data_IF_335660219977
#
_entry.id   IF_335660219977
#
_cell.length_a   1.000
_cell.length_b   1.000
_cell.length_c   1.000
_cell.angle_alpha   90.00
_cell.angle_beta   90.00
_cell.angle_gamma   90.00
#
_symmetry.space_group_name_H-M   'P 1'
#
loop_
_entity.id
_entity.type
_entity.pdbx_description
1 polymer ?
#
# COMPACT_ATOMS: atom_id res chain seq x y z
N UNK A 1 10.13 -4.51 -57.04
CA UNK A 1 10.16 -4.92 -55.56
C UNK A 1 9.16 -3.53 -54.60
N UNK A 2 9.84 -2.34 -54.96
CA UNK A 2 8.95 -1.14 -53.87
C UNK A 2 7.35 -1.09 -54.22
N UNK A 3 6.96 -0.93 -56.08
CA UNK A 3 5.76 -0.93 -56.22
C UNK A 3 4.74 -2.12 -55.78
N UNK A 4 5.17 -3.03 -55.14
CA UNK A 4 4.66 -4.07 -54.85
C UNK A 4 4.45 -3.98 -53.29
N UNK A 5 5.57 -3.58 -52.52
CA UNK A 5 5.55 -3.09 -51.18
C UNK A 5 4.50 -2.25 -51.22
N UNK A 6 4.41 -1.11 -51.83
CA UNK A 6 3.47 -0.16 -51.26
C UNK A 6 2.06 -0.58 -51.78
N UNK A 7 1.59 -1.34 -52.57
CA UNK A 7 0.45 -1.99 -52.62
C UNK A 7 0.49 -2.50 -51.70
N UNK A 8 1.20 -2.95 -50.43
CA UNK A 8 0.86 -4.04 -49.32
C UNK A 8 0.76 -2.87 -48.15
N UNK A 9 1.19 -1.69 -48.31
CA UNK A 9 1.19 -0.84 -46.92
C UNK A 9 0.23 -1.27 -45.83
N UNK A 10 -0.31 -0.75 -46.28
CA UNK A 10 -1.84 -1.11 -44.90
C UNK A 10 -2.26 -2.17 -44.35
N UNK A 11 -1.89 -3.45 -45.32
CA UNK A 11 -1.79 -5.19 -44.93
C UNK A 11 -0.60 -5.02 -44.11
N UNK A 12 0.33 -4.72 -44.52
CA UNK A 12 1.88 -4.42 -43.60
C UNK A 12 1.64 -3.76 -42.14
N UNK A 13 1.02 -2.45 -42.11
CA UNK A 13 0.62 -1.65 -41.09
C UNK A 13 -0.33 -2.82 -39.64
N UNK A 14 -1.53 -3.03 -40.47
CA UNK A 14 -1.93 -4.08 -39.89
C UNK A 14 -1.93 -5.55 -38.74
N UNK A 15 -0.98 -5.67 -40.00
CA UNK A 15 -0.05 -7.26 -39.45
C UNK A 15 0.76 -6.49 -38.35
N UNK A 16 1.75 -5.57 -38.16
CA UNK A 16 2.57 -4.74 -37.11
C UNK A 16 2.12 -4.33 -36.24
N UNK A 17 1.00 -3.59 -36.12
CA UNK A 17 -0.10 -3.35 -34.92
C UNK A 17 -0.58 -4.61 -34.33
N UNK A 18 -1.08 -6.04 -34.81
CA UNK A 18 -1.60 -7.28 -34.73
C UNK A 18 -0.46 -7.46 -33.82
N UNK A 19 0.38 -7.86 -34.28
CA UNK A 19 2.16 -8.57 -33.53
C UNK A 19 2.36 -8.04 -32.60
N UNK A 20 2.24 -6.27 -32.23
CA UNK A 20 2.71 -5.45 -31.48
C UNK A 20 1.63 -6.03 -30.19
N UNK A 21 0.29 -5.66 -30.64
CA UNK A 21 -0.58 -5.80 -29.92
C UNK A 21 -0.39 -7.94 -29.05
N UNK A 22 -0.10 -8.33 -29.83
CA UNK A 22 -0.03 -9.72 -29.75
C UNK A 22 1.27 -10.53 -28.35
N UNK A 23 2.29 -9.15 -28.98
CA UNK A 23 3.57 -9.58 -28.14
C UNK A 23 3.27 -8.77 -26.88
N UNK A 24 2.40 -7.89 -26.69
CA UNK A 24 2.06 -7.14 -25.42
C UNK A 24 1.44 -7.95 -24.39
N UNK A 25 0.40 -8.34 -25.10
CA UNK A 25 -0.49 -9.81 -24.30
C UNK A 25 0.56 -10.95 -23.59
N UNK A 26 1.12 -11.43 -24.95
CA UNK A 26 2.17 -12.61 -24.15
C UNK A 26 3.17 -11.61 -23.32
N UNK A 27 3.71 -11.16 -23.29
CA UNK A 27 4.71 -10.33 -22.22
C UNK A 27 4.02 -10.28 -20.94
N UNK A 28 2.54 -9.54 -20.84
CA UNK A 28 1.39 -9.46 -19.60
C UNK A 28 1.72 -11.04 -19.36
N UNK A 29 0.97 -12.29 -20.09
CA UNK A 29 1.10 -13.04 -19.85
C UNK A 29 2.20 -14.02 -19.06
N UNK A 30 3.88 -13.91 -19.45
CA UNK A 30 4.70 -14.22 -19.14
C UNK A 30 4.94 -13.80 -17.86
N UNK A 31 4.99 -12.63 -17.71
CA UNK A 31 4.93 -11.63 -16.34
C UNK A 31 4.07 -12.05 -15.17
N UNK A 32 2.86 -12.75 -15.93
CA UNK A 32 1.92 -13.11 -14.59
C UNK A 32 2.62 -15.13 -14.21
N UNK A 33 3.11 -15.09 -15.03
CA UNK A 33 3.10 -16.43 -14.67
C UNK A 33 4.16 -16.63 -13.71
N UNK A 34 5.39 -15.73 -14.24
CA UNK A 34 6.94 -15.56 -13.47
C UNK A 34 6.20 -14.61 -12.07
N UNK A 35 5.21 -13.92 -11.43
CA UNK A 35 5.16 -13.38 -10.28
C UNK A 35 3.99 -14.71 -9.40
N UNK A 36 3.67 -15.72 -10.00
CA UNK A 36 2.77 -16.81 -9.65
C UNK A 36 1.17 -15.60 -9.54
N UNK A 37 1.07 -14.98 -10.53
CA UNK A 37 0.13 -13.83 -10.03
C UNK A 37 -1.53 -14.59 -11.14
N UNK A 38 -2.24 -13.41 -9.99
CA UNK A 38 -4.14 -13.80 -10.63
C UNK A 38 -4.66 -12.79 -11.07
N UNK A 39 -5.90 -12.85 -11.80
CA UNK A 39 -6.58 -11.67 -12.21
C UNK A 39 -7.05 -11.13 -11.38
N UNK A 40 -7.21 -10.30 -10.88
CA UNK A 40 -8.38 -9.85 -9.55
C UNK A 40 -9.37 -9.26 -10.05
N UNK A 41 -10.60 -9.53 -9.11
CA UNK A 41 -11.65 -9.25 -9.84
C UNK A 41 -12.01 -7.96 -9.41
N UNK A 42 -12.09 -6.83 -10.49
CA UNK A 42 -12.68 -5.42 -10.65
C UNK A 42 -13.71 -4.87 -10.18
N UNK A 43 -13.86 -4.17 -9.24
CA UNK A 43 -15.44 -3.78 -9.17
C UNK A 43 -15.45 -2.00 -9.13
N UNK A 44 -16.50 -1.44 -9.49
CA UNK A 44 -16.78 -0.01 -9.64
C UNK A 44 -16.58 0.83 -8.64
N UNK A 45 -16.11 0.35 -7.34
CA UNK A 45 -16.18 0.87 -6.14
C UNK A 45 -15.08 0.78 -5.63
N UNK A 46 -14.74 2.19 -5.01
CA UNK A 46 -13.01 2.45 -4.18
C UNK A 46 -12.94 1.60 -3.23
N UNK A 47 -12.36 0.08 -3.61
CA UNK A 47 -12.48 -0.56 -1.81
C UNK A 47 -11.15 -1.53 -2.42
N UNK A 48 -10.74 -2.65 -1.48
CA UNK A 48 -9.61 -3.53 -1.63
C UNK A 48 -9.43 -4.75 -0.59
N UNK A 49 -9.71 -5.75 -1.12
CA UNK A 49 -9.70 -6.75 -0.91
C UNK A 49 -8.83 -8.01 -1.05
N UNK A 50 -7.51 -7.57 -0.94
CA UNK A 50 -6.32 -8.41 -1.13
C UNK A 50 -6.36 -9.58 -0.54
N UNK A 51 -5.79 -11.13 -0.61
CA UNK A 51 -5.87 -12.00 -0.26
C UNK A 51 -4.20 -12.99 -0.24
N UNK A 52 -3.53 -13.02 0.64
CA UNK A 52 -2.35 -13.71 0.35
C UNK A 52 -1.07 -12.57 -0.34
N UNK A 53 -1.19 -11.22 -0.73
CA UNK A 53 -0.43 -10.71 -1.41
C UNK A 53 0.79 -10.32 -1.41
N UNK A 54 1.48 -10.58 -2.19
CA UNK A 54 2.88 -10.56 -2.15
C UNK A 54 3.58 -9.08 -3.07
N UNK A 55 4.96 -8.25 -2.19
CA UNK A 55 5.37 -7.37 -2.86
C UNK A 55 5.96 -8.19 -4.19
N UNK A 56 5.87 -7.66 -5.55
CA UNK A 56 6.35 -8.31 -6.82
C UNK A 56 8.22 -8.08 -7.17
N UNK A 57 8.65 -7.15 -6.31
CA UNK A 57 10.07 -7.04 -6.67
C UNK A 57 10.65 -7.64 -5.35
N UNK A 58 10.12 -8.15 -4.12
CA UNK A 58 10.93 -8.73 -3.38
C UNK A 58 10.88 -10.61 -3.47
N UNK A 59 12.35 -10.83 -3.41
CA UNK A 59 12.78 -12.39 -3.95
C UNK A 59 12.75 -12.95 -2.95
N UNK A 60 12.37 -14.67 -3.10
CA UNK A 60 12.28 -15.58 -1.63
C UNK A 60 11.35 -15.72 -1.16
N UNK A 61 11.39 -15.71 0.33
CA UNK A 61 10.05 -16.11 0.79
C UNK A 61 9.41 -15.07 1.51
N UNK A 62 8.76 -13.79 0.36
CA UNK A 62 8.14 -12.69 1.37
C UNK A 62 6.86 -13.47 2.00
N UNK A 63 6.97 -13.12 2.71
CA UNK A 63 5.26 -13.38 3.62
C UNK A 63 4.01 -12.77 3.14
N UNK A 64 3.52 -13.50 2.59
CA UNK A 64 1.92 -12.95 1.93
C UNK A 64 1.33 -12.05 2.91
N UNK A 65 0.58 -11.41 2.47
CA UNK A 65 -0.01 -10.08 3.32
C UNK A 65 -2.11 -10.20 2.99
N UNK A 66 -2.56 -10.57 3.99
CA UNK A 66 -3.96 -10.28 3.89
C UNK A 66 -4.29 -8.33 3.98
N UNK A 67 -4.70 -7.96 3.21
CA UNK A 67 -5.05 -6.31 3.38
C UNK A 67 -6.70 -6.11 2.76
N UNK A 68 -7.34 -5.40 3.42
CA UNK A 68 -8.54 -5.37 3.27
C UNK A 68 -9.22 -3.70 3.78
N UNK A 69 -9.81 -2.60 2.76
CA UNK A 69 -10.72 -1.49 2.84
C UNK A 69 -11.54 -1.05 2.27
N UNK A 70 -12.28 -0.50 2.57
CA UNK A 70 -13.55 0.02 1.85
C UNK A 70 -14.95 -0.96 1.81
N UNK A 71 -14.82 -1.91 2.40
CA UNK A 71 -16.09 -2.61 2.85
C UNK A 71 -16.49 -2.15 4.71
N UNK A 72 -15.72 -2.78 5.62
CA UNK A 72 -16.45 -2.19 6.78
C UNK A 72 -15.77 -0.73 6.86
N UNK A 73 -14.55 -0.61 6.96
CA UNK A 73 -13.94 0.74 7.46
C UNK A 73 -13.01 1.21 6.12
N UNK A 74 -13.11 2.41 6.45
CA UNK A 74 -12.02 3.59 5.14
C UNK A 74 -10.83 3.68 5.42
N UNK A 75 -10.20 3.79 6.47
CA UNK A 75 -9.08 4.12 7.43
C UNK A 75 -8.91 2.64 8.14
N UNK A 76 -7.54 2.65 7.81
CA UNK A 76 -6.75 1.63 8.26
C UNK A 76 -5.24 2.01 8.59
N UNK A 77 -5.30 2.19 10.50
CA UNK A 77 -4.25 2.57 11.30
C UNK A 77 -3.21 1.29 11.58
N UNK A 78 -2.04 0.71 11.14
CA UNK A 78 -1.15 0.46 11.21
C UNK A 78 -0.10 0.72 12.01
N UNK A 79 -0.13 -0.04 13.25
CA UNK A 79 0.91 0.26 14.68
C UNK A 79 2.09 -1.24 14.95
N UNK A 80 2.84 -0.51 15.48
CA UNK A 80 3.88 -1.77 15.76
C UNK A 80 5.33 -1.13 15.29
N UNK A 81 6.43 -1.97 15.46
CA UNK A 81 7.94 -2.28 14.83
C UNK A 81 8.40 -1.79 13.16
N UNK A 82 9.14 -1.29 13.19
CA UNK A 82 9.40 -0.88 11.70
C UNK A 82 9.55 -2.23 10.94
N UNK A 83 10.72 -2.50 12.07
CA UNK A 83 11.24 -4.36 11.52
C UNK A 83 10.06 -5.40 11.15
N UNK A 84 8.41 -4.97 11.51
CA UNK A 84 7.84 -5.55 11.12
C UNK A 84 6.88 -5.99 9.81
N UNK A 85 7.61 -5.01 8.71
CA UNK A 85 6.76 -4.84 7.54
C UNK A 85 5.89 -3.85 7.19
N UNK A 86 5.80 -3.20 8.17
CA UNK A 86 4.54 -2.13 7.58
C UNK A 86 4.63 -1.14 6.41
N UNK A 87 5.99 -0.96 6.27
CA UNK A 87 6.52 -0.50 5.06
C UNK A 87 6.35 -1.10 3.64
N UNK A 88 6.75 -2.52 3.86
CA UNK A 88 6.17 -3.23 2.37
C UNK A 88 4.61 -3.24 2.70
N UNK A 89 4.00 -3.86 3.67
CA UNK A 89 2.57 -4.17 3.77
C UNK A 89 2.02 -2.67 2.72
N UNK A 90 2.62 -1.43 3.18
CA UNK A 90 1.87 -0.16 2.62
C UNK A 90 1.92 -0.31 1.02
N UNK A 91 3.71 -0.59 0.70
CA UNK A 91 3.91 -0.60 -0.34
C UNK A 91 3.57 -1.59 -1.45
N UNK A 92 3.45 -2.76 -1.06
CA UNK A 92 2.79 -3.86 -1.41
C UNK A 92 1.23 -3.51 -1.72
N UNK A 93 0.43 -2.82 -1.15
CA UNK A 93 -0.98 -2.57 -1.27
C UNK A 93 -0.62 -1.67 -2.70
N UNK A 94 -0.49 -0.52 -2.50
CA UNK A 94 -0.39 0.67 -3.55
C UNK A 94 -0.03 0.10 -4.74
N UNK A 95 1.38 -0.67 -4.99
CA UNK A 95 1.28 -1.85 -6.13
C UNK A 95 0.85 -2.38 -6.83
N UNK A 96 0.18 -3.24 -5.92
CA UNK A 96 -0.68 -4.11 -6.33
C UNK A 96 -2.16 -3.33 -7.06
N UNK A 97 -2.33 -2.34 -6.12
CA UNK A 97 -3.76 -1.58 -7.16
C UNK A 97 -3.16 -0.69 -8.35
N UNK A 98 -2.02 -0.36 -8.48
CA UNK A 98 -1.69 0.49 -9.59
C UNK A 98 -1.45 -1.38 -10.96
N UNK A 99 -0.85 -1.80 -10.42
CA UNK A 99 -0.83 -3.26 -11.37
C UNK A 99 -2.24 -3.50 -11.93
N UNK A 100 -3.18 -3.96 -11.35
CA UNK A 100 -4.08 -3.90 -11.40
C UNK A 100 -4.69 -3.27 -12.31
N UNK A 101 -4.69 -2.07 -12.08
CA UNK A 101 -5.30 -0.46 -12.88
C UNK A 101 -4.74 -0.94 -14.03
N UNK A 102 -3.59 -1.21 -14.09
CA UNK A 102 -3.12 -1.00 -15.76
C UNK A 102 -3.07 -2.39 -16.56
N UNK A 103 -4.32 -3.29 -15.87
CA UNK A 103 -4.40 -4.56 -17.08
C UNK A 103 -3.42 -5.46 -16.89
N UNK A 104 -2.96 -5.55 -15.59
CA UNK A 104 -1.77 -6.86 -15.04
C UNK A 104 -2.59 -7.83 -14.20
N UNK A 105 -2.26 -8.63 -13.82
CA UNK A 105 -2.36 -9.78 -13.19
C UNK A 105 -1.96 -9.12 -11.60
N UNK A 106 -2.04 -9.42 -10.54
CA UNK A 106 -1.06 -9.03 -9.28
C UNK A 106 -0.70 -10.60 -8.58
N UNK A 107 0.23 -10.75 -7.69
CA UNK A 107 0.89 -11.29 -7.35
C UNK A 107 -0.10 -11.90 -5.15
N UNK A 108 -0.47 -11.73 -5.91
CA UNK A 108 -2.02 -12.34 -4.73
C UNK A 108 -2.86 -13.73 -4.98
N UNK A 109 -3.66 -14.35 -3.77
CA UNK A 109 -4.40 -15.59 -3.92
C UNK A 109 -5.63 -14.90 -4.48
N UNK A 110 -6.06 -16.37 -5.36
CA UNK A 110 -7.30 -16.04 -6.08
C UNK A 110 -8.40 -15.34 -5.23
N UNK A 111 -9.49 -14.90 -5.70
CA UNK A 111 -10.77 -14.04 -5.35
C UNK A 111 -10.24 -12.59 -4.37
N UNK A 112 -8.98 -12.50 -4.65
CA UNK A 112 -8.56 -10.95 -4.47
C UNK A 112 -9.44 -10.00 -5.21
N UNK A 113 -10.12 -8.85 -4.74
CA UNK A 113 -11.17 -7.77 -4.89
C UNK A 113 -10.60 -6.34 -4.89
N UNK A 114 -10.16 -5.73 -6.20
CA UNK A 114 -9.85 -4.64 -6.51
C UNK A 114 -11.21 -3.56 -6.66
N UNK A 115 -11.16 -2.27 -6.37
CA UNK A 115 -12.09 -1.56 -6.69
C UNK A 115 -11.13 -0.42 -7.45
N UNK A 116 -12.04 0.10 -8.10
CA UNK A 116 -10.88 1.61 -9.20
C UNK A 116 -10.24 3.14 -8.29
N UNK A 117 -9.37 3.16 -7.89
CA UNK A 117 -9.41 4.22 -7.45
C UNK A 117 -9.06 5.41 -8.68
N UNK A 118 -9.33 6.66 -8.68
CA UNK A 118 -9.50 7.79 -9.74
C UNK A 118 -7.88 8.20 -9.07
N UNK A 119 -7.21 8.43 -8.13
CA UNK A 119 -6.24 8.96 -7.54
C UNK A 119 -5.78 8.12 -6.07
N UNK A 120 -4.07 7.79 -6.63
CA UNK A 120 -3.23 7.01 -5.64
C UNK A 120 -2.44 7.70 -4.85
N UNK A 121 -2.72 8.08 -4.01
CA UNK A 121 -1.53 9.42 -3.26
C UNK A 121 -1.02 8.13 -2.37
N UNK A 122 0.80 8.43 -2.54
CA UNK A 122 1.77 8.03 -1.66
C UNK A 122 2.42 9.27 -0.95
N UNK A 123 2.82 8.48 0.08
CA UNK A 123 3.98 9.20 0.96
C UNK A 123 4.59 8.27 1.98
N UNK A 124 5.43 7.68 1.22
CA UNK A 124 6.21 6.87 2.05
C UNK A 124 8.32 7.55 2.03
N UNK A 125 9.18 7.50 2.84
CA UNK A 125 9.91 8.13 2.49
C UNK A 125 11.00 7.49 3.38
N UNK A 126 12.25 7.10 3.07
CA UNK A 126 13.34 6.96 3.82
C UNK A 126 13.79 7.83 4.89
N UNK A 127 13.89 7.36 6.34
CA UNK A 127 14.21 8.30 6.95
C UNK A 127 15.37 7.95 7.21
N UNK A 128 16.68 7.31 6.66
CA UNK A 128 17.55 6.86 7.22
C UNK A 128 19.08 7.90 6.85
N UNK A 129 18.74 8.91 6.22
CA UNK A 129 19.88 10.09 6.21
C UNK A 129 19.83 11.17 7.84
N UNK A 130 20.91 11.37 8.64
CA UNK A 130 20.57 11.84 10.19
C UNK A 130 20.93 12.92 9.91
N UNK A 131 21.03 13.44 8.11
CA UNK A 131 21.61 14.82 7.86
C UNK A 131 20.32 15.74 7.26
N UNK A 132 19.62 14.83 7.06
CA UNK A 132 17.88 15.97 6.85
C UNK A 132 16.93 15.58 7.83
N UNK A 133 17.20 15.58 8.71
CA UNK A 133 15.34 15.46 9.71
C UNK A 133 14.44 16.06 9.66
N UNK A 134 15.43 17.44 9.78
CA UNK A 134 14.37 18.41 9.35
C UNK A 134 13.64 18.95 8.02
N UNK A 135 14.38 19.08 7.19
CA UNK A 135 14.03 19.02 6.11
C UNK A 135 13.65 17.77 5.15
N UNK A 136 13.42 16.81 5.99
CA UNK A 136 12.20 15.46 5.28
C UNK A 136 10.95 15.50 6.09
N UNK A 137 10.53 15.76 7.10
CA UNK A 137 9.63 16.43 8.23
C UNK A 137 9.06 17.44 7.42
N UNK A 138 9.74 18.49 6.83
CA UNK A 138 8.71 19.18 5.95
C UNK A 138 8.49 19.39 5.05
N UNK A 139 8.89 18.15 4.06
CA UNK A 139 8.87 17.70 2.77
C UNK A 139 7.83 16.61 3.07
N UNK A 140 7.63 15.81 4.17
CA UNK A 140 6.51 14.73 4.34
C UNK A 140 5.32 15.63 4.43
N UNK A 141 5.56 16.68 5.16
CA UNK A 141 4.28 17.97 5.67
C UNK A 141 3.69 18.24 4.26
N UNK A 142 4.35 19.12 3.22
CA UNK A 142 3.91 19.48 2.03
C UNK A 142 2.89 18.12 1.24
N UNK A 143 3.63 17.13 1.01
CA UNK A 143 3.48 16.21 0.11
C UNK A 143 1.76 15.97 1.07
N UNK A 144 1.78 15.63 2.46
CA UNK A 144 0.68 15.45 2.94
C UNK A 144 -0.33 16.44 2.82
N UNK A 145 -0.56 17.66 2.89
CA UNK A 145 -1.12 18.54 2.81
C UNK A 145 -1.77 18.62 1.14
N UNK A 146 -0.84 18.58 0.27
CA UNK A 146 -1.06 18.47 -0.79
C UNK A 146 -2.11 17.02 -1.39
N UNK A 147 -1.73 16.36 -0.60
CA UNK A 147 -2.68 15.17 -0.67
C UNK A 147 -4.47 15.39 -0.09
N UNK A 148 -3.67 15.81 1.27
CA UNK A 148 -4.72 16.31 1.72
C UNK A 148 -6.52 17.10 1.07
N UNK A 149 -5.42 18.28 0.47
CA UNK A 149 -5.97 19.17 -1.00
C UNK A 149 -6.97 18.55 -2.07
N UNK A 150 -6.05 17.46 -2.51
CA UNK A 150 -6.68 16.86 -3.43
C UNK A 150 -7.71 15.46 -3.65
N UNK A 151 -7.33 15.30 -2.53
CA UNK A 151 -7.97 13.32 -1.68
C UNK A 151 -9.43 13.52 -1.93
N UNK A 152 -10.24 12.75 -2.06
CA UNK A 152 -11.86 12.86 -2.66
C UNK A 152 -11.94 11.09 -2.09
N UNK A 153 -13.43 10.96 -2.25
CA UNK A 153 -14.20 9.67 -1.88
C UNK A 153 -13.49 8.40 -2.67
N UNK A 154 -13.02 8.45 -4.29
CA UNK A 154 -12.41 7.93 -5.00
C UNK A 154 -11.03 7.33 -4.80
N UNK A 155 -10.00 7.92 -3.93
CA UNK A 155 -8.49 8.15 -3.78
C UNK A 155 -8.10 6.97 -2.69
N UNK A 156 -7.28 6.31 -2.75
CA UNK A 156 -6.60 5.60 -2.07
C UNK A 156 -5.25 6.24 -1.68
N UNK A 157 -5.08 6.68 -0.54
CA UNK A 157 -3.44 7.44 0.53
C UNK A 157 -3.48 6.54 1.14
N UNK A 158 -1.98 6.05 1.13
CA UNK A 158 -0.72 5.56 1.75
C UNK A 158 -0.01 6.73 2.45
N UNK A 159 0.37 6.58 3.84
CA UNK A 159 0.79 7.41 4.67
C UNK A 159 2.28 5.88 5.14
N UNK A 160 3.11 6.37 4.94
CA UNK A 160 4.24 5.76 5.94
C UNK A 160 4.72 6.66 7.14
N UNK A 161 4.94 6.09 8.27
CA UNK A 161 5.26 7.08 9.46
C UNK A 161 4.45 8.26 10.18
N UNK A 162 2.92 7.95 9.77
CA UNK A 162 2.40 9.06 9.92
C UNK A 162 2.60 10.07 11.53
N UNK A 163 2.97 11.20 11.50
CA UNK A 163 3.40 12.24 12.80
C UNK A 163 4.80 11.95 13.66
N UNK A 164 5.88 10.97 12.49
CA UNK A 164 7.52 11.10 12.53
C UNK A 164 8.10 12.04 12.41
N UNK A 165 9.06 12.27 13.25
CA UNK A 165 10.04 14.04 12.80
C UNK A 165 9.71 14.89 13.80
N UNK A 166 8.85 14.86 14.50
CA UNK A 166 9.02 15.89 15.53
C UNK A 166 8.56 15.67 16.56
N UNK A 167 8.04 16.52 17.68
CA UNK A 167 7.53 16.16 19.01
C UNK A 167 6.66 14.78 18.96
N UNK A 168 6.36 14.01 20.00
CA UNK A 168 6.17 12.95 19.93
C UNK A 168 4.32 13.81 20.04
N UNK A 169 3.91 13.81 20.80
CA UNK A 169 2.86 14.93 20.93
C UNK A 169 2.08 15.52 20.40
N UNK A 170 2.96 16.90 19.52
CA UNK A 170 2.48 17.07 18.18
C UNK A 170 2.31 16.60 17.06
N UNK A 171 3.24 15.25 16.98
CA UNK A 171 3.40 14.80 16.07
C UNK A 171 2.25 14.03 15.88
N UNK A 172 2.06 13.39 17.15
CA UNK A 172 0.31 12.49 17.26
C UNK A 172 -0.25 13.61 16.91
N UNK A 173 -0.97 14.59 17.67
CA UNK A 173 -2.05 15.47 17.34
C UNK A 173 -2.20 15.80 16.25
N UNK A 174 -1.11 16.16 15.37
CA UNK A 174 -0.95 16.70 13.63
C UNK A 174 -1.55 15.04 12.84
N UNK A 175 -1.18 13.72 13.20
CA UNK A 175 -1.30 13.04 12.59
C UNK A 175 -3.00 12.44 12.84
N UNK A 176 -3.73 13.13 14.10
CA UNK A 176 -5.24 12.40 14.34
C UNK A 176 -5.79 13.54 13.64
N UNK A 177 -5.17 14.50 13.34
CA UNK A 177 -5.95 15.63 12.84
C UNK A 177 -5.68 15.26 10.91
N UNK A 178 -5.04 15.01 9.92
CA UNK A 178 -4.82 14.65 9.04
C UNK A 178 -5.69 13.35 8.85
N UNK A 179 -5.39 12.43 9.52
CA UNK A 179 -6.49 11.53 9.43
C UNK A 179 -7.73 11.34 9.43
N UNK A 180 -8.51 12.41 10.22
CA UNK A 180 -9.77 12.64 10.64
C UNK A 180 -10.18 13.63 9.12
N UNK A 181 -9.48 14.72 8.72
CA UNK A 181 -9.68 14.96 7.46
C UNK A 181 -9.40 14.16 6.53
N UNK A 182 -9.06 13.25 5.96
CA UNK A 182 -9.14 12.62 5.07
C UNK A 182 -10.51 11.50 5.11
N UNK A 183 -10.68 10.97 6.77
CA UNK A 183 -11.52 10.18 6.83
C UNK A 183 -13.01 11.02 6.23
N UNK A 184 -13.03 12.35 6.51
CA UNK A 184 -13.93 13.02 6.44
C UNK A 184 -14.13 13.55 5.18
N UNK A 185 -13.38 13.43 4.01
CA UNK A 185 -13.08 13.13 2.38
C UNK A 185 -13.62 12.12 1.97
N UNK A 186 -13.78 10.82 2.33
CA UNK A 186 -14.54 9.91 2.02
C UNK A 186 -13.30 8.73 1.65
N UNK A 187 -11.73 9.35 1.92
CA UNK A 187 -10.99 8.85 1.09
C UNK A 187 -10.24 7.37 1.79
N UNK A 188 -10.24 6.61 1.22
CA UNK A 188 -9.37 5.22 1.50
C UNK A 188 -8.18 5.35 1.89
N UNK A 189 -7.69 5.29 3.15
CA UNK A 189 -6.73 5.82 3.76
C UNK A 189 -5.82 4.25 4.77
N UNK A 190 -4.73 4.31 4.19
CA UNK A 190 -3.56 3.19 4.78
C UNK A 190 -2.50 3.77 5.45
N UNK A 191 -2.71 3.88 6.80
CA UNK A 191 -1.64 5.11 7.45
C UNK A 191 -0.64 4.06 8.46
N UNK A 192 0.55 4.08 8.20
CA UNK A 192 1.61 3.40 9.55
C UNK A 192 1.67 4.84 10.48
N UNK A 193 1.77 3.90 11.72
CA UNK A 193 2.50 5.16 12.54
C UNK A 193 3.01 4.70 14.51
N UNK A 194 4.16 5.08 14.93
CA UNK A 194 4.21 5.13 15.78
C UNK A 194 3.90 4.95 16.89
N UNK A 195 2.26 6.25 16.81
CA UNK A 195 2.06 7.08 17.81
C UNK A 195 0.74 6.15 18.66
N UNK A 196 0.98 5.89 19.71
CA UNK A 196 -0.01 5.28 20.54
C UNK A 196 -1.38 5.84 20.49
N UNK A 197 -1.19 7.31 20.51
CA UNK A 197 -2.35 7.95 20.79
C UNK A 197 -4.00 7.27 19.39
N UNK A 198 -3.08 7.09 18.32
CA UNK A 198 -3.99 6.83 17.42
C UNK A 198 -4.63 5.58 17.62
N UNK A 199 -4.09 4.68 17.91
CA UNK A 199 -4.64 3.57 18.69
C UNK A 199 -5.66 3.71 19.51
N UNK A 200 -6.59 4.47 19.77
CA UNK A 200 -7.33 5.32 20.78
C UNK A 200 -8.57 5.70 19.55
N UNK A 201 -7.78 7.04 19.05
CA UNK A 201 -8.89 7.42 17.75
C UNK A 201 -9.10 6.23 16.99
N UNK A 202 -8.55 5.05 16.60
CA UNK A 202 -9.20 4.01 15.86
C UNK A 202 -10.08 3.27 16.78
N UNK A 203 -10.09 3.23 17.85
CA UNK A 203 -11.68 2.63 18.61
C UNK A 203 -12.58 3.57 18.50
N UNK A 204 -12.58 4.76 18.60
CA UNK A 204 -13.17 5.96 18.86
C UNK A 204 -14.31 6.41 17.31
N UNK A 205 -13.33 6.09 16.34
CA UNK A 205 -14.16 6.29 15.00
C UNK A 205 -14.95 5.27 14.12
N UNK A 206 -16.18 5.41 14.28
CA UNK A 206 -16.33 4.43 12.84
C UNK A 206 -15.95 4.53 11.72
N UNK A 207 -15.88 3.24 11.42
CA UNK A 207 -15.43 3.15 10.11
C UNK A 207 -13.26 3.14 9.93
N UNK A 208 -12.67 3.01 11.09
CA UNK A 208 -11.46 3.39 11.56
C UNK A 208 -11.26 2.18 12.17
N UNK A 209 -10.00 1.44 11.54
CA UNK A 209 -9.76 0.18 11.97
C UNK A 209 -8.55 0.35 12.64
N UNK A 210 -8.10 -0.74 13.59
CA UNK A 210 -6.67 -0.93 13.74
C UNK A 210 -6.17 -2.22 13.44
N UNK A 211 -4.44 -1.95 12.58
CA UNK A 211 -3.92 -3.32 12.19
C UNK A 211 -2.99 -3.09 13.43
N UNK A 212 -1.93 -4.24 13.69
CA UNK A 212 -0.65 -4.34 13.49
C UNK A 212 -0.12 -5.90 12.92
N UNK A 213 1.52 -5.59 12.78
CA UNK A 213 2.19 -6.37 12.66
C UNK A 213 2.84 -6.97 14.02
N UNK A 214 2.51 -8.70 13.06
CA UNK A 214 2.89 -9.21 14.25
C UNK A 214 4.21 -9.87 14.56
N UNK A 215 4.47 -10.20 15.70
CA UNK A 215 5.68 -10.30 16.88
C UNK A 215 5.46 -11.52 17.21
N UNK A 216 6.40 -12.39 17.06
CA UNK A 216 6.65 -13.35 17.63
C UNK A 216 7.47 -13.61 18.95
N UNK A 217 7.14 -13.39 20.31
CA UNK A 217 7.74 -13.07 21.48
C UNK A 217 8.56 -14.37 21.94
N UNK A 218 8.37 -15.13 21.49
CA UNK A 218 9.24 -16.36 22.03
C UNK A 218 10.32 -16.32 21.03
N UNK A 219 10.36 -16.17 19.72
CA UNK A 219 11.62 -15.96 18.87
C UNK A 219 12.14 -14.76 18.75
N UNK A 220 11.40 -13.52 19.27
CA UNK A 220 11.88 -12.09 19.17
C UNK A 220 11.96 -11.82 17.17
N UNK A 221 11.58 -12.62 16.60
CA UNK A 221 11.25 -12.60 15.85
C UNK A 221 9.90 -11.71 14.74
N UNK A 222 10.32 -10.78 13.97
CA UNK A 222 8.89 -10.42 13.35
C UNK A 222 8.44 -11.56 12.10
N UNK A 223 6.81 -11.90 12.18
CA UNK A 223 6.06 -12.72 11.58
C UNK A 223 6.35 -12.03 10.01
N UNK A 224 6.20 -10.85 10.29
CA UNK A 224 5.86 -10.06 8.69
C UNK A 224 4.02 -10.34 8.43
N UNK A 225 3.18 -11.08 9.37
CA UNK A 225 1.78 -10.47 9.29
C UNK A 225 1.12 -9.65 9.50
N UNK A 226 0.04 -9.30 8.62
CA UNK A 226 -0.74 -7.93 9.30
C UNK A 226 -2.01 -8.56 10.38
N UNK A 227 -2.21 -8.13 11.04
CA UNK A 227 -3.47 -8.57 12.10
C UNK A 227 -4.52 -7.27 12.53
N UNK A 228 -5.67 -7.31 11.38
CA UNK A 228 -6.65 -6.53 11.25
C UNK A 228 -7.30 -6.59 11.97
N UNK A 229 -7.99 -6.05 12.85
CA UNK A 229 -8.53 -5.29 14.19
C UNK A 229 -7.89 -5.88 15.22
N UNK A 230 -6.28 -5.81 15.18
CA UNK A 230 -5.85 -5.63 16.97
C UNK A 230 -4.67 -4.79 16.50
N UNK A 231 -4.84 -3.60 17.57
CA UNK A 231 -3.59 -2.90 17.74
C UNK A 231 -3.05 -3.23 18.07
N UNK A 232 -1.32 -2.85 17.71
CA UNK A 232 0.02 -3.57 18.38
C UNK A 232 0.06 -3.18 19.62
N UNK A 233 0.78 -4.47 20.15
CA UNK A 233 1.60 -3.90 21.27
C UNK A 233 3.05 -3.42 21.18
N UNK A 234 3.26 -2.93 22.39
CA UNK A 234 4.90 -2.71 22.28
C UNK A 234 5.89 -3.97 23.05
N UNK A 235 6.54 -4.35 22.42
CA UNK A 235 7.12 -5.43 22.98
C UNK A 235 8.83 -5.33 23.93
N UNK A 236 8.76 -3.84 23.63
CA UNK A 236 10.14 -3.21 24.33
C UNK A 236 10.44 -4.05 25.87
N UNK A 237 9.56 -4.18 26.54
CA UNK A 237 9.72 -4.94 27.70
C UNK A 237 10.17 -5.73 28.08
N UNK A 238 9.30 -6.96 27.14
CA UNK A 238 9.95 -8.45 26.74
C UNK A 238 11.17 -8.48 25.76
N UNK A 239 11.45 -7.49 25.22
CA UNK A 239 12.77 -7.98 24.38
C UNK A 239 13.94 -7.13 25.71
N UNK A 240 13.78 -6.34 25.93
CA UNK A 240 14.61 -6.12 27.32
C UNK A 240 15.00 -7.01 28.33
N UNK A 241 13.58 -7.54 29.34
CA UNK A 241 13.77 -8.34 30.05
C UNK A 241 14.31 -10.04 29.27
N UNK A 242 14.65 -10.13 28.04
CA UNK A 242 15.45 -11.61 27.79
C UNK A 242 17.39 -11.26 27.42
N UNK A 243 17.33 -10.01 26.78
CA UNK A 243 18.58 -9.51 26.50
C UNK A 243 19.16 -9.12 28.12
N UNK A 244 19.02 -9.19 28.94
CA UNK A 244 19.49 -8.49 30.48
C UNK A 244 19.18 -7.11 30.75
#
# INVERSE_FOLDING_TARGET
LSDSVTLQVDHIAIALDALAEFDFILAKARYSKKLDAWAPLLQGESYLDIKKGRHPLLKGNAVPVDLRIGEDFDTLVITGPNTGGKTVSLKTAGLLVLMAQSGLHIPAGEGSRLGIFKQVFVDIGDEQSIEQSLSTFSSHLINIIDIVRSAGRDSLVIIDELGAGTDPTEGAALAQSILERLHTLGAKTIASTHASELKSFAYTRERVENASVEFDAVTLQPTYRLLIGKPGRSNAFEIAARLG
#
